data_IF_736751711480
#
_entry.id   IF_736751711480
#
_cell.length_a   1.000
_cell.length_b   1.000
_cell.length_c   1.000
_cell.angle_alpha   90.00
_cell.angle_beta   90.00
_cell.angle_gamma   90.00
#
_symmetry.space_group_name_H-M   'P 1'
#
loop_
_entity.id
_entity.type
_entity.pdbx_description
1 polymer ?
#
# COMPACT_ATOMS: atom_id res chain seq x y z
N UNK A 1 -5.56 -4.88 -5.84
CA UNK A 1 -5.61 -6.02 -5.78
C UNK A 1 -4.49 -6.01 -5.69
N UNK A 2 -3.21 -6.02 -6.08
CA UNK A 2 -1.69 -5.77 -5.64
C UNK A 2 -1.30 -5.72 -3.80
N UNK A 3 -1.93 -5.04 -3.25
CA UNK A 3 -1.67 -4.65 -1.71
C UNK A 3 -2.62 -5.74 -1.13
N UNK A 4 -3.81 -5.89 -1.09
CA UNK A 4 -4.47 -6.84 -0.22
C UNK A 4 -4.17 -8.46 -0.41
N UNK A 5 -3.28 -8.32 -1.93
CA UNK A 5 -3.31 -9.71 -2.14
C UNK A 5 -1.74 -9.93 -1.35
N UNK A 6 -1.25 -9.24 -1.32
CA UNK A 6 0.31 -8.99 -1.00
C UNK A 6 0.35 -8.86 0.84
N UNK A 7 -0.42 -8.79 1.11
CA UNK A 7 -0.86 -8.78 2.45
C UNK A 7 -1.29 -9.95 2.63
N UNK A 8 -2.03 -10.69 2.11
CA UNK A 8 -2.45 -12.12 2.15
C UNK A 8 -1.97 -13.37 2.30
N UNK A 9 -0.96 -13.36 0.74
CA UNK A 9 0.32 -13.70 0.57
C UNK A 9 1.50 -14.32 2.03
N UNK A 10 1.91 -13.27 2.49
CA UNK A 10 2.61 -12.89 3.87
C UNK A 10 2.13 -13.17 4.71
N UNK A 11 0.69 -13.28 4.92
CA UNK A 11 0.47 -13.94 6.71
C UNK A 11 0.72 -15.12 6.14
N UNK A 12 0.53 -15.93 5.05
CA UNK A 12 0.68 -17.44 4.90
C UNK A 12 1.86 -17.79 4.93
N UNK A 13 3.20 -16.72 4.82
CA UNK A 13 3.99 -17.55 5.21
C UNK A 13 4.82 -17.93 6.54
N UNK A 14 5.76 -18.99 6.44
CA UNK A 14 6.25 -19.33 7.80
C UNK A 14 6.87 -18.59 8.90
N UNK A 15 7.55 -17.74 7.92
CA UNK A 15 8.43 -16.69 8.45
C UNK A 15 8.29 -15.30 8.69
N UNK A 16 8.55 -14.81 9.95
CA UNK A 16 8.22 -13.15 10.27
C UNK A 16 9.27 -12.74 8.90
N UNK A 17 10.33 -12.77 8.45
CA UNK A 17 10.81 -11.91 7.68
C UNK A 17 9.99 -12.05 6.61
N UNK A 18 9.69 -13.38 5.98
CA UNK A 18 8.88 -13.74 4.75
C UNK A 18 7.64 -12.50 4.68
N UNK A 19 7.14 -12.68 5.99
CA UNK A 19 6.06 -11.70 5.82
C UNK A 19 5.98 -10.18 5.45
N UNK A 20 6.92 -9.67 6.48
CA UNK A 20 7.98 -8.51 6.05
C UNK A 20 7.86 -8.49 4.82
N UNK A 21 8.84 -9.02 4.04
CA UNK A 21 8.78 -8.88 2.52
C UNK A 21 7.33 -8.81 1.94
N UNK A 22 6.77 -9.42 2.19
CA UNK A 22 5.09 -9.12 1.24
C UNK A 22 4.84 -7.83 1.49
N UNK A 23 4.77 -7.63 3.07
CA UNK A 23 4.09 -6.06 3.24
C UNK A 23 4.93 -5.17 2.60
N UNK A 24 6.43 -5.35 2.84
CA UNK A 24 7.27 -4.27 1.54
C UNK A 24 6.69 -4.22 0.41
N UNK A 25 6.75 -5.20 -0.50
CA UNK A 25 5.92 -5.40 -1.63
C UNK A 25 4.43 -4.61 -1.68
N UNK A 26 3.55 -4.75 -1.07
CA UNK A 26 1.97 -4.08 -0.97
C UNK A 26 2.33 -2.94 -0.27
N UNK A 27 3.16 -2.17 0.05
CA UNK A 27 3.80 -0.51 0.33
C UNK A 27 4.36 -0.55 -0.82
N UNK A 28 5.14 -0.60 -1.48
CA UNK A 28 5.46 -0.39 -3.21
C UNK A 28 3.78 -0.25 -3.91
N UNK A 29 3.07 -1.31 -3.71
CA UNK A 29 2.01 -1.04 -4.76
C UNK A 29 1.07 0.03 -3.81
N UNK A 30 0.89 0.48 -3.33
CA UNK A 30 0.18 1.29 -2.86
C UNK A 30 0.73 3.06 -3.63
N UNK A 31 2.49 2.90 -3.26
CA UNK A 31 2.91 4.14 -3.48
C UNK A 31 2.74 4.18 -5.23
N UNK A 32 3.00 2.78 -6.22
CA UNK A 32 2.56 3.08 -7.48
C UNK A 32 1.54 3.35 -8.02
N UNK A 33 0.64 3.20 -7.36
CA UNK A 33 -1.18 3.13 -7.68
C UNK A 33 -1.48 4.69 -6.93
N UNK A 34 -0.87 5.32 -5.99
CA UNK A 34 -1.01 6.95 -5.66
C UNK A 34 -0.48 7.20 -6.39
N UNK A 35 0.56 7.55 -7.30
CA UNK A 35 1.77 8.10 -8.49
C UNK A 35 0.85 7.90 -9.76
N UNK A 36 0.14 6.97 -10.02
CA UNK A 36 -1.01 6.35 -11.15
C UNK A 36 -1.86 7.46 -11.01
N UNK A 37 -2.87 7.81 -10.01
CA UNK A 37 -3.56 8.86 -9.43
C UNK A 37 -3.27 9.90 -9.52
N UNK A 38 -1.99 10.40 -9.09
CA UNK A 38 -1.05 11.42 -9.38
C UNK A 38 -1.27 12.15 -10.71
N UNK A 39 -0.62 11.30 -11.85
CA UNK A 39 -1.03 11.63 -12.87
C UNK A 39 -2.00 11.49 -13.95
N UNK A 40 -3.05 10.96 -13.14
CA UNK A 40 -4.41 10.72 -14.09
C UNK A 40 -5.27 12.06 -13.24
N UNK A 41 -5.08 12.62 -12.56
CA UNK A 41 -5.52 14.02 -11.98
C UNK A 41 -4.87 14.75 -13.07
N UNK A 42 -3.53 15.23 -13.40
CA UNK A 42 -2.76 15.77 -14.23
C UNK A 42 -3.60 15.73 -15.50
N UNK A 43 -3.95 14.27 -15.98
CA UNK A 43 -4.45 14.02 -17.47
C UNK A 43 -6.16 14.47 -17.26
N UNK A 44 -6.87 15.05 -16.50
CA UNK A 44 -8.07 15.22 -16.11
C UNK A 44 -8.72 14.23 -16.17
N UNK A 45 -8.66 12.72 -15.73
CA UNK A 45 -9.25 11.63 -16.18
C UNK A 45 -9.78 11.25 -14.45
N UNK A 46 -9.49 12.03 -13.27
CA UNK A 46 -9.77 12.36 -12.24
C UNK A 46 -10.42 13.44 -11.76
N UNK A 47 -11.77 13.52 -12.10
CA UNK A 47 -11.45 15.08 -10.22
C UNK A 47 -10.98 15.31 -9.66
N UNK A 48 -10.46 16.18 -9.21
CA UNK A 48 -9.54 17.11 -7.99
C UNK A 48 -9.66 16.34 -6.90
N UNK A 49 -11.21 16.37 -6.21
CA UNK A 49 -12.17 15.55 -4.74
C UNK A 49 -12.19 14.17 -5.19
N UNK A 50 -11.86 13.43 -6.31
CA UNK A 50 -11.95 11.66 -6.45
C UNK A 50 -10.53 11.69 -5.97
N UNK A 51 -9.41 12.42 -6.75
CA UNK A 51 -8.39 12.30 -6.97
C UNK A 51 -8.08 12.20 -5.70
N UNK A 52 -8.07 13.08 -4.57
CA UNK A 52 -7.72 13.85 -3.29
C UNK A 52 -8.09 12.73 -2.47
N UNK A 53 -9.40 12.12 -2.36
CA UNK A 53 -9.60 11.08 -1.87
C UNK A 53 -9.39 9.84 -1.62
N UNK A 54 -8.92 9.11 -3.05
CA UNK A 54 -7.89 8.17 -3.15
C UNK A 54 -6.52 8.17 -2.26
N UNK A 55 -6.36 9.30 -2.97
CA UNK A 55 -4.75 9.54 -2.09
C UNK A 55 -4.35 9.52 -1.11
N UNK A 56 -5.76 10.44 -0.21
CA UNK A 56 -5.55 10.22 1.27
C UNK A 56 -5.91 8.70 1.91
N UNK A 57 -6.92 8.14 1.02
CA UNK A 57 -6.81 6.64 2.01
C UNK A 57 -5.73 5.71 1.72
N UNK A 58 -5.18 6.05 0.28
CA UNK A 58 -3.41 5.24 0.19
C UNK A 58 -2.54 6.01 1.08
N UNK A 59 -2.42 7.17 1.30
CA UNK A 59 -1.49 7.42 2.66
C UNK A 59 -2.08 6.72 3.79
N UNK A 60 -3.63 6.76 4.26
CA UNK A 60 -3.49 5.99 5.35
C UNK A 60 -3.30 4.67 5.17
N UNK A 61 -3.21 4.13 4.27
CA UNK A 61 -2.99 2.09 4.04
C UNK A 61 -1.51 2.38 4.01
N UNK A 62 -1.49 3.05 3.49
CA UNK A 62 0.76 3.05 3.56
C UNK A 62 0.98 3.33 5.09
N UNK A 63 0.27 4.02 6.54
CA UNK A 63 0.66 4.09 7.81
C UNK A 63 0.53 3.13 8.16
N UNK A 64 -0.80 2.33 7.65
CA UNK A 64 -1.08 0.91 8.57
C UNK A 64 -0.29 0.32 8.27
N UNK A 65 0.12 0.43 6.57
CA UNK A 65 1.35 -1.28 6.11
C UNK A 65 3.15 -0.84 6.97
N UNK A 66 3.77 0.14 7.09
CA UNK A 66 4.70 0.94 7.96
C UNK A 66 4.36 0.12 9.37
N UNK A 67 3.30 0.62 10.14
CA UNK A 67 3.10 0.30 11.56
C UNK A 67 3.43 -1.67 11.52
N UNK A 68 2.52 -1.84 10.54
CA UNK A 68 2.37 -3.48 10.94
C UNK A 68 3.61 -3.49 10.55
N UNK A 69 4.26 -3.46 9.27
CA UNK A 69 5.93 -4.17 9.20
C UNK A 69 6.94 -3.89 10.55
N UNK A 70 6.49 -2.48 10.95
CA UNK A 70 7.38 -2.40 12.05
C UNK A 70 7.09 -3.49 13.27
N UNK A 71 5.72 -3.67 13.65
CA UNK A 71 5.17 -4.25 14.95
C UNK A 71 6.04 -5.59 14.35
N UNK A 72 5.94 -6.37 13.06
CA UNK A 72 6.38 -7.65 13.27
C UNK A 72 7.87 -7.42 13.33
N UNK A 73 8.83 -6.84 13.61
CA UNK A 73 10.31 -6.79 13.78
C UNK A 73 10.28 -6.81 15.29
N UNK A 74 9.17 -6.66 16.05
CA UNK A 74 9.40 -6.89 17.43
C UNK A 74 9.26 -8.37 18.01
N UNK A 75 8.62 -9.23 17.11
CA UNK A 75 8.00 -10.74 17.58
C UNK A 75 9.50 -11.64 17.16
#
# INVERSE_FOLDING_TARGET
>A
ISIPSNIAEGSERKTIPDFQRFINIAQGSAGELRTQIYISRELNIFSDLDAKELIQELKSISKMLQSLHSSLKKL
#
